data_IF_061624297759
#
_entry.id   IF_061624297759
#
_cell.length_a   1.000
_cell.length_b   1.000
_cell.length_c   1.000
_cell.angle_alpha   90.00
_cell.angle_beta   90.00
_cell.angle_gamma   90.00
#
_symmetry.space_group_name_H-M   'P 1'
#
loop_
_entity.id
_entity.type
_entity.pdbx_description
1 polymer ?
#
# COMPACT_ATOMS: atom_id res chain seq x y z
N UNK A 1 -35.58 43.42 -35.52
CA UNK A 1 -35.09 41.84 -36.15
C UNK A 1 -34.82 41.25 -34.92
N UNK A 2 -35.72 40.21 -34.98
CA UNK A 2 -35.69 39.28 -33.27
C UNK A 2 -34.65 38.45 -33.21
N UNK A 3 -33.67 38.60 -31.44
CA UNK A 3 -32.88 37.72 -31.20
C UNK A 3 -33.87 36.65 -30.47
N UNK A 4 -33.36 35.39 -31.44
CA UNK A 4 -34.06 34.21 -31.14
C UNK A 4 -33.41 33.34 -32.55
N UNK A 5 -32.94 32.11 -31.83
CA UNK A 5 -32.52 30.95 -32.25
C UNK A 5 -31.20 30.99 -32.58
N UNK A 6 -30.25 30.04 -31.73
CA UNK A 6 -29.11 29.42 -31.61
C UNK A 6 -29.05 28.83 -30.01
N UNK A 7 -30.37 27.86 -30.05
CA UNK A 7 -30.01 26.75 -28.57
C UNK A 7 -30.21 25.40 -29.90
N UNK A 8 -28.62 24.72 -30.79
CA UNK A 8 -28.57 23.65 -30.80
C UNK A 8 -27.83 23.08 -29.76
N UNK A 9 -28.04 21.83 -29.36
CA UNK A 9 -27.31 20.27 -28.76
C UNK A 9 -26.04 20.47 -28.81
N UNK A 10 -25.28 21.09 -27.55
CA UNK A 10 -24.07 20.47 -27.33
C UNK A 10 -24.61 18.93 -26.24
N UNK A 11 -25.20 17.79 -27.08
CA UNK A 11 -24.72 16.79 -26.53
C UNK A 11 -23.15 16.58 -25.94
N UNK A 12 -22.68 16.97 -24.72
CA UNK A 12 -21.32 15.96 -24.06
C UNK A 12 -21.55 14.79 -24.42
N UNK A 13 -20.88 13.98 -25.19
CA UNK A 13 -20.72 12.60 -24.98
C UNK A 13 -18.89 12.45 -24.19
N UNK A 14 -19.77 12.36 -22.55
CA UNK A 14 -19.18 12.24 -21.81
C UNK A 14 -18.73 10.71 -21.91
N UNK A 15 -16.88 10.51 -22.85
CA UNK A 15 -16.46 9.41 -22.62
C UNK A 15 -16.01 9.09 -21.47
N UNK A 16 -16.60 8.18 -20.85
CA UNK A 16 -15.49 7.86 -19.22
C UNK A 16 -14.73 6.50 -19.84
N UNK A 17 -13.22 7.01 -20.17
CA UNK A 17 -12.20 6.83 -19.95
C UNK A 17 -12.15 5.97 -18.58
N UNK A 18 -12.81 4.86 -18.32
CA UNK A 18 -12.39 3.55 -17.50
C UNK A 18 -11.10 3.41 -17.56
N UNK A 19 -10.02 3.97 -16.91
CA UNK A 19 -8.50 3.85 -16.81
C UNK A 19 -8.74 2.14 -15.90
N UNK A 20 -9.29 0.92 -16.46
CA UNK A 20 -8.91 -0.26 -15.79
C UNK A 20 -7.58 -0.28 -16.06
N UNK A 21 -6.91 -0.36 -14.42
CA UNK A 21 -5.11 -0.46 -14.30
C UNK A 21 -5.39 -2.03 -14.22
N UNK A 22 -5.60 -3.10 -15.44
CA UNK A 22 -5.26 -4.22 -15.24
C UNK A 22 -3.89 -4.44 -14.51
N UNK A 23 -4.25 -5.47 -13.02
CA UNK A 23 -2.99 -5.78 -12.99
C UNK A 23 -2.81 -5.88 -11.31
N UNK A 24 -3.65 -5.28 -10.53
CA UNK A 24 -3.31 -5.46 -9.32
C UNK A 24 -4.59 -6.82 -8.51
N UNK A 25 -4.21 -7.47 -7.51
CA UNK A 25 -5.43 -8.02 -7.14
C UNK A 25 -6.34 -7.22 -6.64
N UNK A 26 -7.48 -7.05 -6.83
CA UNK A 26 -8.40 -5.82 -5.85
C UNK A 26 -8.24 -6.42 -4.41
N UNK A 27 -7.08 -6.10 -3.95
CA UNK A 27 -7.13 -6.38 -1.90
C UNK A 27 -8.20 -5.62 -1.21
N UNK A 28 -8.65 -4.32 -2.15
CA UNK A 28 -9.65 -4.05 -0.99
C UNK A 28 -10.80 -3.45 -2.36
N UNK A 29 -12.07 -4.39 -1.59
CA UNK A 29 -13.33 -4.74 -2.65
C UNK A 29 -13.45 -3.89 -3.96
N UNK A 30 -14.59 -4.20 -4.36
CA UNK A 30 -15.43 -3.33 -5.34
C UNK A 30 -15.98 -2.19 -4.75
N UNK A 31 -16.48 -1.59 -4.88
CA UNK A 31 -17.65 -0.30 -4.57
C UNK A 31 -18.87 -0.95 -4.00
N UNK A 32 -19.10 -1.05 -2.69
CA UNK A 32 -19.89 -1.06 -1.62
C UNK A 32 -19.24 -0.27 -0.28
N UNK A 33 -20.52 0.30 0.75
CA UNK A 33 -19.84 0.27 1.40
C UNK A 33 -18.61 0.04 2.03
N UNK A 34 -17.27 0.86 2.03
CA UNK A 34 -16.43 0.09 2.21
C UNK A 34 -16.42 -0.44 4.08
N UNK A 35 -16.17 -1.76 4.06
CA UNK A 35 -15.47 -2.43 5.01
C UNK A 35 -14.52 -2.49 5.54
N UNK A 36 -14.03 -2.48 6.61
CA UNK A 36 -12.74 -2.44 7.54
C UNK A 36 -12.06 -4.08 6.74
N UNK A 37 -10.99 -3.39 5.90
CA UNK A 37 -10.36 -5.01 5.72
C UNK A 37 -9.79 -6.00 6.80
N UNK A 38 -10.51 -6.59 6.65
CA UNK A 38 -9.67 -8.08 7.68
C UNK A 38 -8.71 -8.29 7.79
N UNK A 39 -7.93 -8.58 9.23
CA UNK A 39 -6.86 -9.50 9.20
C UNK A 39 -6.54 -10.54 8.60
N UNK A 40 -5.49 -10.95 8.02
CA UNK A 40 -5.20 -12.27 7.09
C UNK A 40 -4.90 -13.22 7.81
N UNK A 41 -4.51 -13.08 9.62
CA UNK A 41 -4.25 -14.09 10.31
C UNK A 41 -4.76 -13.97 12.11
N UNK A 42 -4.68 -14.48 12.56
CA UNK A 42 -5.01 -14.15 14.30
C UNK A 42 -3.55 -13.40 14.75
N UNK A 43 -3.79 -12.33 15.59
CA UNK A 43 -3.57 -11.40 16.46
C UNK A 43 -1.58 -11.87 16.42
N UNK A 44 -2.04 -12.97 17.24
CA UNK A 44 -1.05 -13.62 17.65
C UNK A 44 -0.25 -14.41 16.86
N UNK A 45 -0.55 -14.51 15.68
CA UNK A 45 -0.06 -15.42 14.19
C UNK A 45 2.19 -15.15 14.11
N UNK A 46 2.35 -13.96 13.86
CA UNK A 46 3.44 -13.36 13.80
C UNK A 46 3.94 -13.14 14.99
N UNK A 47 4.50 -13.82 16.20
CA UNK A 47 4.85 -13.89 17.36
C UNK A 47 6.03 -15.67 17.07
N UNK A 48 7.29 -15.05 17.83
CA UNK A 48 8.04 -13.95 18.44
C UNK A 48 7.93 -12.94 17.95
N UNK A 49 8.53 -12.25 16.36
CA UNK A 49 8.61 -11.53 15.62
C UNK A 49 7.88 -10.40 16.24
N UNK A 50 6.82 -10.53 16.10
CA UNK A 50 5.66 -9.14 16.00
C UNK A 50 4.88 -9.80 17.53
N UNK A 51 4.41 -9.16 18.48
CA UNK A 51 3.63 -9.47 19.41
C UNK A 51 2.53 -9.61 19.18
N UNK A 52 1.73 -9.95 19.46
CA UNK A 52 0.51 -10.38 19.43
C UNK A 52 -0.43 -8.19 20.44
N UNK A 53 0.33 -8.04 21.10
CA UNK A 53 0.05 -6.16 21.56
C UNK A 53 0.47 -5.60 20.90
N UNK A 54 1.45 -5.95 20.08
CA UNK A 54 1.78 -4.90 18.30
C UNK A 54 0.97 -4.88 17.53
N UNK A 55 0.55 -6.26 16.97
CA UNK A 55 -0.79 -6.70 16.37
C UNK A 55 -1.92 -5.65 16.31
N UNK A 56 -2.84 -6.26 17.57
CA UNK A 56 -3.87 -5.62 17.95
C UNK A 56 -3.69 -4.55 18.08
N UNK A 57 -2.48 -3.43 18.85
CA UNK A 57 -3.03 -1.73 19.34
C UNK A 57 -2.92 -1.65 17.32
N UNK A 58 -1.74 -1.92 16.87
CA UNK A 58 -1.48 -1.42 15.29
C UNK A 58 -2.51 -1.53 14.38
N UNK A 59 -3.48 -2.78 14.28
CA UNK A 59 -4.45 -3.12 13.37
C UNK A 59 -5.46 -2.71 14.08
N UNK A 60 -6.02 -2.47 15.17
CA UNK A 60 -7.80 -2.31 15.73
C UNK A 60 -7.65 -0.81 16.57
N UNK A 61 -6.71 0.09 16.65
CA UNK A 61 -6.62 1.04 16.51
C UNK A 61 -5.76 1.86 16.00
N UNK A 62 -4.87 1.92 15.14
CA UNK A 62 -3.71 2.44 14.15
C UNK A 62 -4.43 2.64 12.88
N UNK A 63 -4.70 1.24 12.13
CA UNK A 63 -5.01 1.09 11.05
C UNK A 63 -6.47 1.79 11.00
N UNK A 64 -7.26 0.69 11.88
CA UNK A 64 -8.72 1.50 11.65
C UNK A 64 -9.27 3.00 12.19
N UNK A 65 -7.80 3.89 12.65
CA UNK A 65 -8.08 5.15 13.01
C UNK A 65 -7.81 5.81 11.91
N UNK A 66 -7.22 5.10 10.79
CA UNK A 66 -7.57 5.91 9.27
C UNK A 66 -8.41 5.45 8.69
N UNK A 67 -9.11 4.66 8.47
CA UNK A 67 -10.19 3.84 8.07
C UNK A 67 -11.34 4.44 8.34
N UNK A 68 -12.04 5.18 9.64
CA UNK A 68 -13.18 5.72 10.02
C UNK A 68 -13.27 7.43 9.65
N UNK A 69 -12.36 8.08 9.34
CA UNK A 69 -12.31 9.21 8.61
C UNK A 69 -12.30 9.09 7.23
N UNK A 70 -11.82 8.44 6.36
CA UNK A 70 -12.14 8.11 5.24
C UNK A 70 -13.33 8.21 5.09
N UNK A 71 -14.43 7.31 5.34
CA UNK A 71 -15.55 6.67 5.11
C UNK A 71 -16.36 8.51 5.44
N UNK A 72 -16.05 9.03 6.47
CA UNK A 72 -16.78 10.56 6.79
C UNK A 72 -16.31 11.38 5.58
N UNK A 73 -15.08 11.51 5.33
CA UNK A 73 -14.31 12.54 4.51
C UNK A 73 -15.01 12.96 3.19
N UNK A 74 -15.43 11.33 2.30
CA UNK A 74 -16.16 10.70 1.76
C UNK A 74 -17.62 10.92 1.19
N UNK A 75 -18.16 11.16 2.35
CA UNK A 75 -19.79 10.64 2.10
C UNK A 75 -20.32 12.22 1.43
N UNK A 76 -21.19 11.73 0.89
CA UNK A 76 -21.83 12.78 -0.13
C UNK A 76 -21.03 13.23 -1.11
N UNK A 77 -19.79 12.71 -1.40
CA UNK A 77 -19.06 13.15 -2.30
C UNK A 77 -19.28 12.03 -3.44
N UNK A 78 -18.49 12.55 -4.61
CA UNK A 78 -17.94 11.72 -5.93
C UNK A 78 -17.14 10.39 -5.42
N UNK A 79 -16.39 10.32 -4.41
CA UNK A 79 -15.47 9.30 -4.16
C UNK A 79 -16.36 8.69 -3.15
N UNK A 80 -17.65 8.65 -2.02
CA UNK A 80 -17.76 7.92 -1.52
C UNK A 80 -18.01 6.72 -1.92
N UNK A 81 -18.13 5.97 -2.92
CA UNK A 81 -17.70 4.71 -3.33
C UNK A 81 -16.21 3.96 -4.29
N UNK A 82 -15.70 5.21 -4.47
CA UNK A 82 -14.51 4.80 -4.41
C UNK A 82 -13.80 4.22 -4.10
N UNK A 83 -12.75 3.14 -4.62
CA UNK A 83 -11.67 2.61 -4.37
C UNK A 83 -10.67 3.26 -3.16
N UNK A 84 -9.51 2.67 -2.39
CA UNK A 84 -8.51 3.51 -1.76
C UNK A 84 -7.79 3.68 -2.82
N UNK A 85 -7.23 3.01 -4.05
CA UNK A 85 -6.39 3.40 -4.77
C UNK A 85 -6.89 4.70 -5.79
N UNK A 86 -8.14 4.82 -6.23
CA UNK A 86 -8.47 6.05 -6.84
C UNK A 86 -8.91 7.03 -6.04
N UNK A 87 -9.07 6.90 -5.06
CA UNK A 87 -8.93 8.10 -3.99
C UNK A 87 -7.40 8.59 -3.71
N UNK A 88 -6.33 8.22 -3.81
CA UNK A 88 -5.35 7.95 -3.59
C UNK A 88 -4.49 8.68 -5.08
N UNK A 89 -4.80 8.23 -6.24
CA UNK A 89 -4.76 9.15 -7.27
C UNK A 89 -5.44 10.23 -7.60
N UNK A 90 -6.73 10.22 -7.26
CA UNK A 90 -7.46 11.01 -7.63
C UNK A 90 -6.80 12.59 -6.58
N UNK A 91 -6.47 12.08 -5.24
CA UNK A 91 -6.18 13.26 -4.20
C UNK A 91 -5.20 13.85 -3.86
N UNK A 92 -4.09 12.55 -4.72
CA UNK A 92 -2.17 12.97 -5.07
C UNK A 92 -2.30 14.03 -5.76
N UNK A 93 -3.03 14.32 -6.93
CA UNK A 93 -2.95 15.11 -8.15
C UNK A 93 -3.77 16.25 -7.96
N UNK A 94 -4.81 16.35 -6.89
CA UNK A 94 -5.53 17.79 -6.55
C UNK A 94 -5.22 18.46 -4.99
N UNK A 95 -4.25 19.31 -5.94
CA UNK A 95 -3.90 20.39 -5.37
C UNK A 95 -4.87 21.36 -4.77
N UNK A 96 -6.02 21.47 -5.60
CA UNK A 96 -7.02 22.54 -5.32
C UNK A 96 -8.08 22.28 -4.63
N UNK A 97 -7.97 21.50 -4.13
CA UNK A 97 -8.43 20.89 -2.83
C UNK A 97 -7.96 20.67 -1.71
N UNK A 98 -8.71 21.90 -0.76
CA UNK A 98 -8.06 21.88 0.60
C UNK A 98 -7.72 20.94 1.55
N UNK A 99 -8.92 20.02 1.48
CA UNK A 99 -9.10 18.33 1.90
C UNK A 99 -8.38 17.16 1.33
N UNK A 100 -7.82 17.79 0.05
CA UNK A 100 -7.22 16.49 -0.43
C UNK A 100 -6.09 16.02 0.40
N UNK A 101 -5.05 16.66 0.69
CA UNK A 101 -3.96 16.07 1.43
C UNK A 101 -4.20 14.98 2.50
N UNK A 102 -5.39 16.10 3.57
CA UNK A 102 -6.06 15.18 4.36
C UNK A 102 -6.75 13.61 3.81
N UNK A 103 -7.30 13.58 2.75
CA UNK A 103 -8.24 12.64 2.37
C UNK A 103 -7.17 11.67 1.95
N UNK A 104 -5.98 12.35 1.29
CA UNK A 104 -4.69 11.43 0.51
C UNK A 104 -4.15 10.62 1.68
N UNK A 105 -3.95 11.07 2.82
CA UNK A 105 -3.08 11.04 3.75
C UNK A 105 -3.75 9.61 4.57
N UNK A 106 -5.34 9.90 4.92
CA UNK A 106 -5.87 8.62 5.76
C UNK A 106 -6.22 7.65 4.38
N UNK A 107 -6.59 7.77 3.28
CA UNK A 107 -6.67 6.88 2.55
C UNK A 107 -5.49 5.84 2.20
N UNK A 108 -4.53 6.79 1.95
CA UNK A 108 -3.29 5.95 1.71
C UNK A 108 -2.55 4.83 2.77
N UNK A 109 -2.80 5.68 4.11
CA UNK A 109 -2.52 4.63 5.35
C UNK A 109 -3.60 3.45 5.03
N UNK A 110 -4.58 3.78 5.02
CA UNK A 110 -5.81 2.52 5.04
C UNK A 110 -4.88 1.71 3.78
N UNK A 111 -4.74 1.85 2.72
CA UNK A 111 -4.02 1.08 1.66
C UNK A 111 -2.77 0.20 2.07
N UNK A 112 -1.63 1.16 2.43
CA UNK A 112 -0.41 0.90 2.90
C UNK A 112 -0.42 -0.22 4.43
N UNK A 113 -1.26 0.24 5.10
CA UNK A 113 -1.74 -0.95 6.03
C UNK A 113 -2.21 -1.98 5.70
N UNK A 114 -3.28 -2.85 4.79
CA UNK A 114 -4.02 -3.16 4.32
C UNK A 114 -3.07 -4.19 3.59
N UNK A 115 -1.79 -3.46 2.96
CA UNK A 115 -1.16 -4.04 1.75
C UNK A 115 0.12 -5.11 2.97
N UNK A 116 0.05 -4.46 4.05
CA UNK A 116 1.50 -4.42 5.33
C UNK A 116 0.74 -5.59 5.50
N UNK A 117 -0.26 -5.98 6.17
CA UNK A 117 -0.55 -6.91 6.57
C UNK A 117 -0.76 -8.48 5.52
N UNK A 118 -1.23 -8.19 4.57
CA UNK A 118 -0.71 -9.32 3.36
C UNK A 118 0.86 -9.06 2.89
N UNK A 119 1.62 -8.58 3.23
CA UNK A 119 2.81 -8.38 3.35
C UNK A 119 3.68 -9.26 3.89
N UNK A 120 2.83 -10.18 5.22
CA UNK A 120 3.05 -10.67 6.18
C UNK A 120 2.59 -11.94 6.44
N UNK A 121 3.00 -13.40 6.64
CA UNK A 121 2.70 -14.28 7.08
C UNK A 121 3.28 -15.19 8.15
N UNK A 122 2.71 -15.81 9.18
CA UNK A 122 3.04 -16.84 10.13
C UNK A 122 4.56 -17.77 9.48
N UNK A 123 4.38 -18.20 7.99
CA UNK A 123 4.97 -19.30 7.22
C UNK A 123 5.94 -18.51 6.34
N UNK A 124 6.26 -17.58 6.78
CA UNK A 124 6.88 -16.58 5.92
C UNK A 124 8.79 -16.34 5.88
N UNK A 125 9.10 -15.42 5.01
CA UNK A 125 10.77 -15.47 5.40
C UNK A 125 11.21 -15.93 4.10
N UNK A 126 12.17 -16.35 4.35
CA UNK A 126 13.72 -16.91 4.04
C UNK A 126 13.43 -16.44 2.22
N UNK A 127 14.12 -17.47 1.19
CA UNK A 127 14.18 -17.56 -0.14
C UNK A 127 12.68 -17.62 -0.62
N UNK A 128 12.85 -17.05 -1.66
CA UNK A 128 11.32 -17.21 -2.68
C UNK A 128 11.91 -18.22 -3.37
N UNK A 129 10.93 -18.98 -3.86
CA UNK A 129 11.20 -19.43 -4.85
C UNK A 129 10.03 -19.70 -6.23
N UNK A 130 10.34 -20.29 -7.47
CA UNK A 130 10.44 -20.15 -8.61
C UNK A 130 10.39 -18.66 -9.47
N UNK A 131 9.32 -18.26 -10.49
CA UNK A 131 9.33 -17.36 -10.61
C UNK A 131 9.86 -15.87 -10.31
N UNK A 132 9.24 -15.68 -9.06
CA UNK A 132 9.55 -14.72 -8.08
C UNK A 132 11.18 -14.28 -7.59
N UNK A 133 11.69 -15.92 -7.49
CA UNK A 133 13.39 -15.75 -7.26
C UNK A 133 13.97 -15.33 -8.48
N UNK A 134 13.41 -15.61 -9.90
CA UNK A 134 14.21 -15.41 -11.04
C UNK A 134 13.93 -14.11 -10.89
N UNK A 135 13.16 -13.45 -11.05
CA UNK A 135 12.93 -11.96 -11.10
C UNK A 135 13.61 -11.32 -10.10
N UNK A 136 13.74 -11.62 -8.74
CA UNK A 136 15.10 -11.12 -7.98
C UNK A 136 16.29 -11.19 -8.38
N UNK A 137 16.81 -12.24 -8.78
CA UNK A 137 18.48 -12.75 -8.82
C UNK A 137 18.23 -11.47 -10.45
N UNK A 138 17.22 -11.60 -11.01
CA UNK A 138 17.15 -10.88 -12.70
C UNK A 138 17.75 -9.25 -12.49
N UNK A 139 17.46 -8.70 -11.06
CA UNK A 139 16.96 -7.83 -10.86
C UNK A 139 18.16 -6.79 -9.40
N UNK A 140 18.61 -7.88 -8.93
CA UNK A 140 19.49 -7.75 -8.04
C UNK A 140 21.07 -8.34 -7.78
N UNK A 141 20.98 -9.42 -8.95
CA UNK A 141 22.14 -9.98 -8.93
C UNK A 141 21.84 -11.70 -8.10
N UNK A 142 21.02 -11.42 -6.88
CA UNK A 142 20.94 -12.70 -6.07
C UNK A 142 20.14 -12.53 -5.08
N UNK A 143 19.55 -13.36 -4.03
CA UNK A 143 18.64 -13.31 -2.97
C UNK A 143 19.37 -11.94 -2.06
N UNK A 144 20.96 -12.33 -1.55
CA UNK A 144 21.41 -11.14 -0.56
C UNK A 144 21.16 -10.28 -0.95
N UNK A 145 21.62 -9.62 -2.30
CA UNK A 145 21.48 -8.17 -2.67
C UNK A 145 19.69 -7.71 -2.89
N UNK A 146 18.88 -8.49 -3.03
CA UNK A 146 17.65 -8.05 -2.98
C UNK A 146 17.72 -7.53 -0.81
N UNK A 147 17.54 -8.65 0.15
CA UNK A 147 17.68 -8.85 0.83
C UNK A 147 19.00 -7.26 1.46
N UNK A 148 20.05 -6.85 1.50
CA UNK A 148 20.66 -6.07 1.10
C UNK A 148 20.16 -4.75 0.97
N UNK A 149 19.62 -4.38 0.13
CA UNK A 149 18.97 -3.17 -0.56
C UNK A 149 17.77 -3.05 0.38
N UNK A 150 16.96 -3.91 0.16
CA UNK A 150 15.65 -3.99 1.43
C UNK A 150 15.67 -3.65 2.71
N UNK A 151 17.02 -4.01 3.38
CA UNK A 151 17.52 -3.64 4.71
C UNK A 151 17.96 -2.27 4.53
N UNK A 152 18.69 -1.70 4.07
CA UNK A 152 19.46 -0.49 3.59
C UNK A 152 17.95 0.31 3.62
N UNK A 153 17.64 0.45 2.70
CA UNK A 153 15.94 1.56 2.36
C UNK A 153 15.34 1.37 3.42
N UNK A 154 14.85 0.02 4.35
CA UNK A 154 13.90 0.42 5.39
C UNK A 154 14.66 1.18 6.82
N UNK A 155 15.92 0.82 6.72
CA UNK A 155 16.68 1.31 7.98
C UNK A 155 17.29 3.09 7.59
N UNK A 156 17.57 2.79 6.63
CA UNK A 156 17.49 4.45 5.99
C UNK A 156 16.46 5.39 6.05
N UNK A 157 15.34 4.82 5.65
CA UNK A 157 14.12 5.85 5.67
C UNK A 157 14.17 6.79 7.06
N UNK A 158 14.54 8.02 6.91
CA UNK A 158 14.38 8.35 8.05
C UNK A 158 12.95 9.17 9.15
N UNK A 159 12.66 9.13 10.20
CA UNK A 159 11.22 9.47 10.31
C UNK A 159 10.55 8.39 10.33
N UNK A 160 9.86 8.66 9.53
CA UNK A 160 8.15 7.59 9.35
C UNK A 160 8.38 7.41 8.06
N UNK A 161 7.77 6.08 7.24
CA UNK A 161 7.96 5.27 6.43
C UNK A 161 7.29 3.95 5.78
N UNK A 162 7.92 4.00 5.05
CA UNK A 162 7.66 2.71 4.00
C UNK A 162 8.65 1.90 3.51
N UNK A 163 9.49 0.85 3.25
CA UNK A 163 10.09 0.40 2.38
C UNK A 163 9.50 -0.97 1.50
N UNK A 164 9.35 -0.66 0.17
CA UNK A 164 8.08 -1.39 -0.44
C UNK A 164 9.54 -2.40 -1.51
N UNK A 165 8.98 -3.65 -2.23
CA UNK A 165 9.36 -4.36 -3.20
C UNK A 165 8.40 -3.92 -4.34
N UNK A 166 8.56 -3.39 -5.47
CA UNK A 166 8.15 -2.68 -6.63
C UNK A 166 8.33 -3.20 -7.65
N UNK A 167 7.84 -3.16 -8.83
CA UNK A 167 8.09 -3.48 -10.41
C UNK A 167 7.86 -2.43 -10.87
N UNK A 168 8.46 -2.22 -12.23
CA UNK A 168 7.85 -1.33 -13.23
C UNK A 168 7.07 -1.91 -14.05
N UNK A 169 6.78 -0.86 -14.80
CA UNK A 169 5.80 -1.09 -16.36
C UNK A 169 6.77 -2.44 -17.27
N UNK A 170 7.68 -2.55 -17.15
CA UNK A 170 8.51 -4.19 -17.65
C UNK A 170 8.85 -5.23 -17.43
N UNK A 171 8.04 -4.99 -15.77
CA UNK A 171 8.55 -6.24 -14.70
C UNK A 171 9.69 -5.74 -14.40
N UNK A 172 10.50 -5.27 -13.94
CA UNK A 172 11.92 -4.71 -13.73
C UNK A 172 11.26 -4.87 -12.06
N UNK A 173 12.38 -5.20 -11.08
CA UNK A 173 11.72 -5.35 -9.82
C UNK A 173 12.87 -3.97 -9.16
N UNK A 174 12.23 -3.01 -8.51
CA UNK A 174 13.32 -1.88 -8.06
C UNK A 174 12.42 -2.20 -6.37
N UNK A 175 13.63 -2.35 -4.97
CA UNK A 175 13.51 -1.30 -4.02
C UNK A 175 13.33 -0.31 -3.39
N UNK A 176 12.36 0.93 -3.02
CA UNK A 176 11.72 1.93 -3.13
C UNK A 176 11.44 2.39 -1.41
N UNK A 177 11.69 3.51 -1.33
CA UNK A 177 11.04 4.01 -0.35
C UNK A 177 10.33 5.10 0.22
N UNK A 178 9.21 5.62 0.45
CA UNK A 178 8.28 6.70 0.96
C UNK A 178 8.05 6.86 1.83
N UNK A 179 7.55 8.49 2.17
CA UNK A 179 7.70 8.69 3.11
C UNK A 179 6.58 9.07 3.79
N UNK A 180 6.35 9.15 5.04
CA UNK A 180 4.78 9.53 5.60
C UNK A 180 3.97 8.39 5.11
N UNK A 181 2.91 9.19 4.46
CA UNK A 181 1.62 8.23 3.86
C UNK A 181 1.79 8.13 2.60
N UNK A 182 3.11 8.73 1.79
CA UNK A 182 2.96 8.07 0.26
C UNK A 182 3.28 7.10 0.02
N UNK A 183 2.96 6.26 -1.17
CA UNK A 183 3.22 4.93 -1.65
C UNK A 183 3.42 4.68 -3.37
N UNK A 184 3.72 3.46 -3.66
CA UNK A 184 4.30 3.36 -5.30
C UNK A 184 3.44 3.64 -6.19
N UNK A 185 1.93 3.47 -5.47
CA UNK A 185 1.25 3.96 -6.73
C UNK A 185 1.30 5.26 -7.46
N UNK A 186 1.36 6.38 -6.17
CA UNK A 186 1.25 7.66 -7.03
C UNK A 186 3.02 7.77 -8.20
N UNK A 187 3.56 6.84 -8.19
CA UNK A 187 4.79 6.39 -8.86
C UNK A 187 4.70 5.80 -9.91
N UNK A 188 3.40 5.42 -10.19
CA UNK A 188 2.81 4.36 -11.02
C UNK A 188 3.73 3.14 -10.95
N UNK A 189 4.41 2.60 -9.74
CA UNK A 189 5.10 1.15 -9.60
C UNK A 189 4.05 0.74 -9.20
N UNK A 190 4.58 -1.09 -9.35
CA UNK A 190 3.63 -1.93 -9.09
C UNK A 190 4.16 -2.66 -7.46
N UNK A 191 3.62 -2.13 -6.35
CA UNK A 191 4.09 -2.91 -5.12
C UNK A 191 3.91 -4.53 -5.34
N UNK A 192 4.77 -5.00 -4.62
CA UNK A 192 4.89 -6.80 -4.31
C UNK A 192 4.96 -6.70 -2.95
N UNK A 193 5.91 -6.10 -2.10
CA UNK A 193 5.75 -6.26 -0.73
C UNK A 193 6.13 -4.94 -0.09
N UNK A 194 5.97 -4.87 1.37
CA UNK A 194 5.81 -3.67 1.67
C UNK A 194 6.54 -4.11 3.17
N UNK A 195 7.28 -3.06 4.22
CA UNK A 195 7.84 -3.38 5.37
C UNK A 195 7.09 -2.06 6.01
N UNK A 196 6.28 -1.90 6.65
CA UNK A 196 6.22 -0.47 7.56
C UNK A 196 7.21 -0.09 8.68
N UNK A 197 7.70 0.74 8.27
CA UNK A 197 9.14 1.37 9.30
C UNK A 197 8.98 2.61 10.23
N UNK A 198 7.72 2.79 9.99
CA UNK A 198 6.86 4.06 11.20
C UNK A 198 7.27 3.16 12.72
N UNK A 199 7.74 4.10 13.71
CA UNK A 199 7.89 3.12 15.36
C UNK A 199 6.87 2.65 16.26
N UNK A 200 5.73 3.39 15.59
CA UNK A 200 4.91 2.36 15.78
C UNK A 200 4.65 0.45 15.52
N UNK A 201 4.79 0.33 14.29
CA UNK A 201 4.59 -0.75 13.84
C UNK A 201 6.14 -1.98 14.38
N UNK A 202 6.87 -1.43 15.31
CA UNK A 202 7.99 -2.26 16.43
C UNK A 202 8.46 -1.74 17.73
N UNK A 203 7.87 0.09 18.19
CA UNK A 203 8.48 -0.07 19.17
C UNK A 203 8.39 -0.73 20.00
N UNK A 204 7.33 -1.11 20.82
CA UNK A 204 6.60 -2.30 21.62
C UNK A 204 7.40 -3.02 21.82
N UNK A 205 7.88 -3.68 20.70
CA UNK A 205 8.88 -5.19 20.86
C UNK A 205 10.07 -4.79 20.90
N UNK A 206 10.48 -3.60 19.92
CA UNK A 206 12.32 -3.78 19.74
C UNK A 206 12.73 -2.56 19.85
N UNK A 207 11.78 -1.10 20.30
CA UNK A 207 12.52 0.25 21.10
C UNK A 207 12.83 0.56 19.70
N UNK A 208 14.16 1.18 19.32
CA UNK A 208 14.48 1.88 18.98
C UNK A 208 15.40 0.90 17.70
N UNK A 209 15.35 -0.21 18.38
CA UNK A 209 16.71 -1.06 17.09
C UNK A 209 15.66 -1.59 15.80
N UNK A 210 15.25 -0.67 14.91
CA UNK A 210 14.54 -0.95 13.90
C UNK A 210 15.35 -2.01 13.39
N UNK A 211 17.04 -2.13 12.97
CA UNK A 211 17.23 -3.08 12.23
C UNK A 211 17.16 -4.21 12.61
N UNK A 212 16.84 -4.12 14.13
CA UNK A 212 16.44 -6.22 14.57
C UNK A 212 14.80 -6.17 14.05
N UNK A 213 14.17 -5.22 13.91
CA UNK A 213 12.48 -5.85 13.65
C UNK A 213 12.58 -5.99 11.80
N UNK A 214 13.16 -5.20 11.46
CA UNK A 214 13.31 -5.46 9.89
C UNK A 214 13.97 -6.53 9.80
N UNK A 215 14.71 -7.09 10.15
CA UNK A 215 15.93 -8.45 10.08
C UNK A 215 15.04 -9.27 10.23
N UNK A 216 14.47 -9.65 11.67
CA UNK A 216 13.40 -10.46 11.99
C UNK A 216 11.96 -10.41 10.70
N UNK A 217 11.08 -9.72 10.18
CA UNK A 217 10.53 -9.33 9.07
C UNK A 217 11.13 -9.74 7.75
N UNK A 218 12.32 -9.53 7.54
CA UNK A 218 13.11 -10.22 6.51
C UNK A 218 12.57 -11.51 6.19
N UNK A 219 13.76 -12.01 7.36
CA UNK A 219 13.88 -13.70 7.57
C UNK A 219 12.81 -14.48 7.94
N UNK A 220 11.85 -14.32 8.93
CA UNK A 220 10.59 -14.53 9.30
C UNK A 220 9.31 -14.48 8.82
N UNK A 221 8.94 -13.60 8.20
CA UNK A 221 7.96 -13.03 7.74
C UNK A 221 7.04 -12.43 6.34
N UNK A 222 8.22 -12.39 5.50
CA UNK A 222 7.86 -11.92 4.04
C UNK A 222 7.15 -13.38 3.64
N UNK A 223 5.84 -12.69 2.98
CA UNK A 223 4.48 -13.24 2.23
C UNK A 223 5.19 -13.32 0.59
N UNK A 224 6.36 -14.31 0.43
CA UNK A 224 6.12 -14.38 -1.04
C UNK A 224 5.08 -15.25 -2.40
N UNK A 225 4.26 -15.67 -1.53
CA UNK A 225 3.38 -15.55 -2.51
C UNK A 225 2.15 -14.70 -2.75
N UNK A 226 2.02 -13.94 -1.45
CA UNK A 226 1.85 -12.69 -2.13
C UNK A 226 2.39 -11.71 -2.97
N UNK A 227 3.40 -11.52 -2.98
CA UNK A 227 4.23 -10.97 -3.50
C UNK A 227 4.46 -11.76 -5.15
N UNK A 228 4.00 -12.67 -5.35
CA UNK A 228 3.94 -13.07 -6.57
C UNK A 228 3.16 -13.23 -7.48
N UNK A 229 1.42 -13.42 -6.41
CA UNK A 229 0.29 -13.13 -7.10
C UNK A 229 0.31 -11.24 -7.04
N UNK A 230 0.72 -10.73 -6.90
CA UNK A 230 0.76 -8.97 -7.33
C UNK A 230 1.66 -8.93 -8.31
N UNK A 231 2.79 -9.75 -8.96
CA UNK A 231 3.79 -9.88 -9.76
C UNK A 231 3.08 -10.28 -10.91
N UNK A 232 2.11 -11.40 -11.12
CA UNK A 232 1.38 -11.65 -12.34
C UNK A 232 1.86 -13.05 -13.02
#
# INVERSE_FOLDING_TARGET
MKRREFLASLTAVTVATTLTVKGFPNIIGKAKPREFPPLPYAENALAPMISAQTVNIHYNRHHKGYFDPVNKLTEGTPLAEASFEEIIIKTYKDKTNLNSPSLFNMAAQVWNHTFYWNSLTPTGGGKPTGKMLDKINQSFGDYEGFKKQLTEASISTFGTGWSWLVADKKGKLSVVKTEDADNPLTAKLKPLLTIDVWEHAYYLDYQNKRADYVKAVIEKLLNWEFAAQNLG
#
